data_IF_180538066963
#
_entry.id   IF_180538066963
#
_cell.length_a   1.000
_cell.length_b   1.000
_cell.length_c   1.000
_cell.angle_alpha   90.00
_cell.angle_beta   90.00
_cell.angle_gamma   90.00
#
_symmetry.space_group_name_H-M   'P 1'
#
loop_
_entity.id
_entity.type
_entity.pdbx_description
1 polymer ?
#
# COMPACT_ATOMS: atom_id res chain seq x y z
N UNK A 1 -9.80 10.26 -5.69
CA UNK A 1 -10.20 8.45 -4.73
C UNK A 1 -9.35 7.97 -3.74
N UNK A 2 -9.95 8.02 -2.33
CA UNK A 2 -8.59 6.86 -1.97
C UNK A 2 -8.76 5.14 -1.74
N UNK A 3 -8.11 4.85 -1.83
CA UNK A 3 -7.79 3.18 -1.52
C UNK A 3 -7.21 2.60 -0.38
N UNK A 4 -7.91 2.10 0.06
CA UNK A 4 -7.80 1.44 1.45
C UNK A 4 -7.63 0.27 1.40
N UNK A 5 -6.64 -0.58 1.48
CA UNK A 5 -6.93 -2.12 1.37
C UNK A 5 -5.32 -2.83 1.74
N UNK A 6 -5.52 -4.09 1.28
CA UNK A 6 -4.46 -5.11 1.57
C UNK A 6 -3.58 -5.31 0.55
N UNK A 7 -1.61 -5.19 0.89
CA UNK A 7 -1.23 -5.61 -0.32
C UNK A 7 -1.00 -7.07 -0.34
N UNK A 8 -1.35 -7.78 -1.37
CA UNK A 8 -1.17 -8.89 -2.12
C UNK A 8 0.14 -9.46 -2.83
N UNK A 9 0.92 -8.23 -3.89
CA UNK A 9 1.33 -8.40 -3.98
C UNK A 9 2.23 -7.02 -4.67
N UNK A 10 3.53 -6.92 -4.20
CA UNK A 10 4.15 -5.77 -4.45
C UNK A 10 5.74 -5.78 -5.26
N UNK A 11 5.80 -5.31 -6.48
CA UNK A 11 6.81 -5.28 -7.27
C UNK A 11 7.50 -3.75 -7.64
N UNK A 12 9.28 -3.42 -7.54
CA UNK A 12 9.27 -2.44 -7.54
C UNK A 12 9.97 -2.45 -9.04
N UNK A 13 9.99 -1.68 -10.10
CA UNK A 13 10.80 -1.79 -11.08
C UNK A 13 11.20 -0.12 -11.31
N UNK A 14 12.77 0.04 -11.88
CA UNK A 14 13.15 1.52 -12.62
C UNK A 14 12.54 1.77 -13.69
N UNK A 15 11.99 2.36 -14.38
CA UNK A 15 11.52 3.12 -15.62
C UNK A 15 12.76 4.24 -15.48
N UNK A 16 13.68 3.98 -16.61
CA UNK A 16 14.91 4.93 -17.30
C UNK A 16 13.46 5.78 -18.03
N UNK A 17 13.09 7.03 -17.58
CA UNK A 17 13.17 8.16 -18.60
C UNK A 17 14.41 9.06 -18.73
N UNK A 18 14.44 9.89 -19.70
CA UNK A 18 16.18 10.16 -20.17
C UNK A 18 16.28 11.10 -19.48
N UNK A 19 16.09 11.19 -18.48
CA UNK A 19 16.93 12.81 -17.26
C UNK A 19 16.36 12.37 -16.17
N UNK A 20 15.49 11.81 -15.65
CA UNK A 20 14.96 11.33 -14.07
C UNK A 20 15.14 10.47 -13.97
N UNK A 21 15.64 9.43 -13.04
CA UNK A 21 15.05 8.30 -12.02
C UNK A 21 14.01 8.18 -11.91
N UNK A 22 12.99 7.43 -12.59
CA UNK A 22 11.55 7.43 -11.72
C UNK A 22 11.39 5.75 -11.43
N UNK A 23 10.26 5.53 -10.36
CA UNK A 23 9.90 4.23 -10.15
C UNK A 23 9.39 3.72 -9.88
N UNK A 24 8.24 2.82 -10.44
CA UNK A 24 6.68 2.35 -10.16
C UNK A 24 6.83 0.94 -9.44
N UNK A 25 6.45 0.87 -8.24
CA UNK A 25 6.02 0.44 -7.62
C UNK A 25 4.75 -0.67 -7.84
N UNK A 26 4.39 -1.57 -8.63
CA UNK A 26 3.42 -2.22 -8.91
C UNK A 26 2.69 -3.23 -7.90
N UNK A 27 1.37 -3.00 -7.37
CA UNK A 27 0.36 -3.68 -6.32
C UNK A 27 -0.52 -4.55 -6.86
N UNK A 28 -0.75 -5.00 -6.48
CA UNK A 28 -2.16 -5.99 -5.94
C UNK A 28 -2.46 -5.62 -4.83
N UNK A 29 -3.85 -4.96 -4.62
CA UNK A 29 -4.62 -4.44 -3.35
C UNK A 29 -5.96 -4.57 -3.05
N UNK A 30 -6.39 -5.33 -2.51
CA UNK A 30 -7.74 -6.13 -2.04
C UNK A 30 -8.32 -5.41 -1.55
N UNK A 31 -9.37 -4.97 -1.49
CA UNK A 31 -10.36 -3.54 -1.25
C UNK A 31 -11.41 -3.79 -0.12
N UNK A 32 -11.48 -4.07 1.15
CA UNK A 32 -12.12 -4.90 1.86
C UNK A 32 -13.67 -4.11 2.09
N UNK A 33 -13.39 -3.11 1.66
CA UNK A 33 -14.92 -2.36 1.69
C UNK A 33 -15.54 -2.64 0.14
N UNK A 34 -14.95 -2.81 -0.67
CA UNK A 34 -15.80 -3.14 -1.88
C UNK A 34 -16.34 -4.26 -1.56
N UNK A 35 -17.59 -4.86 -1.14
CA UNK A 35 -18.77 -5.89 -0.44
C UNK A 35 -18.37 -7.04 -1.72
N UNK A 36 -17.65 -7.14 -2.47
CA UNK A 36 -17.36 -8.49 -3.52
C UNK A 36 -15.47 -8.90 -3.44
N UNK A 37 -14.32 -8.11 -2.24
CA UNK A 37 -13.57 -8.52 -2.50
C UNK A 37 -12.21 -8.12 -3.59
N UNK A 38 -12.91 -6.88 -4.10
CA UNK A 38 -12.32 -6.61 -5.81
C UNK A 38 -10.36 -6.33 -5.33
N UNK A 39 -10.18 -7.28 -6.16
CA UNK A 39 -8.61 -6.78 -6.15
C UNK A 39 -8.35 -5.56 -7.34
N UNK A 40 -6.93 -4.19 -6.98
CA UNK A 40 -7.11 -3.74 -7.95
C UNK A 40 -5.67 -3.56 -8.34
N UNK A 41 -5.42 -3.63 -9.34
CA UNK A 41 -3.84 -3.41 -9.76
C UNK A 41 -3.28 -1.92 -9.95
N UNK A 42 -2.57 -1.36 -9.04
CA UNK A 42 -2.38 -0.35 -8.77
C UNK A 42 -0.90 -0.11 -8.99
N UNK A 43 -0.63 1.22 -9.97
CA UNK A 43 0.67 1.34 -10.05
C UNK A 43 0.92 2.93 -9.28
N UNK A 44 2.12 3.07 -8.14
CA UNK A 44 2.11 3.98 -7.62
C UNK A 44 3.84 4.60 -8.00
N UNK A 45 3.55 5.65 -8.60
CA UNK A 45 4.74 6.50 -9.04
C UNK A 45 5.55 7.24 -8.20
N UNK A 46 6.82 6.72 -8.24
CA UNK A 46 7.81 8.31 -7.60
C UNK A 46 9.46 8.28 -8.33
N UNK A 47 9.80 9.20 -6.69
CA UNK A 47 11.73 9.37 -7.34
C UNK A 47 12.51 7.98 -6.75
N UNK A 48 11.60 7.33 -6.22
CA UNK A 48 12.36 6.22 -5.32
C UNK A 48 11.42 5.57 -5.17
N UNK A 49 12.21 3.68 -4.64
CA UNK A 49 11.57 2.95 -4.60
C UNK A 49 10.56 2.95 -3.46
N UNK A 50 9.61 2.58 -3.60
CA UNK A 50 8.23 2.54 -2.45
C UNK A 50 8.89 1.02 -1.35
N UNK A 51 8.79 1.50 0.05
CA UNK A 51 9.16 0.31 0.76
C UNK A 51 7.82 -0.05 0.98
N UNK A 52 7.10 -0.85 0.84
CA UNK A 52 5.55 -1.28 1.19
C UNK A 52 5.87 -3.14 1.00
N UNK A 53 5.34 -3.52 2.16
CA UNK A 53 5.16 -4.71 3.49
C UNK A 53 3.80 -5.63 2.55
N UNK A 54 4.25 -6.41 1.83
CA UNK A 54 3.31 -7.79 2.07
C UNK A 54 2.60 -7.79 2.79
N UNK A 55 0.64 -8.50 2.90
CA UNK A 55 -0.18 -8.75 3.79
C UNK A 55 -0.33 -7.37 4.88
N UNK A 56 0.31 -6.29 4.65
CA UNK A 56 -0.18 -4.80 5.29
C UNK A 56 -1.22 -4.48 4.97
N UNK A 57 -1.92 -3.39 5.38
CA UNK A 57 -2.32 -2.43 5.02
C UNK A 57 -1.61 -1.13 4.38
N UNK A 58 -2.53 -0.53 3.24
CA UNK A 58 -1.84 0.09 2.75
C UNK A 58 -2.98 1.59 2.08
N UNK A 59 -2.85 2.42 2.28
CA UNK A 59 -3.55 3.97 2.08
C UNK A 59 -3.05 4.42 0.89
N UNK A 60 -4.11 4.59 -0.56
CA UNK A 60 -3.38 5.12 -1.24
C UNK A 60 -4.02 6.23 -2.05
N UNK A 61 -4.07 7.32 -2.77
CA UNK A 61 -3.92 8.66 -3.01
C UNK A 61 -4.39 8.01 -4.83
N UNK A 62 -5.88 7.60 -5.25
CA UNK A 62 -5.57 7.18 -6.51
C UNK A 62 -5.71 8.36 -7.79
N UNK A 63 -5.17 8.62 -8.55
CA UNK A 63 -5.07 9.75 -9.61
C UNK A 63 -5.40 9.56 -10.43
N UNK A 64 -5.23 8.52 -11.46
CA UNK A 64 -6.14 7.80 -12.45
C UNK A 64 -6.03 6.67 -12.78
N UNK A 65 -6.78 6.30 -13.48
CA UNK A 65 -7.29 4.77 -14.92
C UNK A 65 -6.27 4.77 -15.44
N UNK A 66 -5.55 3.88 -15.47
CA UNK A 66 -4.34 3.04 -16.34
C UNK A 66 -4.66 2.07 -17.80
N UNK A 67 -5.79 0.93 -16.98
CA UNK A 67 -6.35 0.45 -18.13
C UNK A 67 -8.09 -0.63 -17.58
N UNK A 68 -9.07 -0.51 -17.93
CA UNK A 68 -9.98 -1.25 -17.77
C UNK A 68 -10.30 -2.58 -18.87
N UNK A 69 -9.67 -3.20 -19.54
CA UNK A 69 -9.81 -3.73 -20.20
C UNK A 69 -8.78 -5.32 -19.25
N UNK A 70 -9.21 -6.61 -18.86
CA UNK A 70 -8.42 -7.31 -18.29
C UNK A 70 -8.87 -8.03 -16.64
N UNK A 71 -10.09 -7.84 -16.38
CA UNK A 71 -11.26 -8.06 -15.36
C UNK A 71 -10.58 -7.63 -13.99
N UNK A 72 -9.56 -7.16 -13.83
CA UNK A 72 -8.90 -6.68 -12.42
C UNK A 72 -8.40 -4.69 -12.56
N UNK A 73 -9.13 -4.13 -12.35
CA UNK A 73 -8.73 -2.23 -12.62
C UNK A 73 -7.60 -2.19 -12.27
N UNK A 74 -7.16 -1.21 -13.64
CA UNK A 74 -5.85 -1.03 -13.30
C UNK A 74 -5.55 0.75 -13.13
N UNK A 75 -5.03 0.99 -11.83
CA UNK A 75 -5.22 2.24 -11.37
C UNK A 75 -3.86 2.77 -11.20
N UNK A 76 -3.82 4.25 -11.11
CA UNK A 76 -2.47 5.19 -10.66
C UNK A 76 -2.69 5.67 -9.67
N UNK A 77 -1.90 5.78 -8.54
CA UNK A 77 -2.04 6.48 -7.50
C UNK A 77 -0.66 6.70 -6.69
N UNK A 78 -0.62 7.63 -5.94
CA UNK A 78 0.50 7.55 -4.97
C UNK A 78 0.28 7.17 -3.37
N UNK A 79 1.19 7.30 -2.91
CA UNK A 79 1.40 6.98 -1.57
C UNK A 79 0.66 8.02 -0.81
N UNK A 80 -0.50 7.57 -0.20
CA UNK A 80 -1.42 9.13 0.67
C UNK A 80 -0.52 9.05 1.71
N UNK A 81 0.05 10.42 2.46
CA UNK A 81 0.68 10.79 3.83
C UNK A 81 -0.13 9.57 4.70
N UNK A 82 0.36 9.08 4.93
CA UNK A 82 0.17 7.90 5.97
C UNK A 82 -0.16 8.70 7.53
N UNK A 83 -1.46 9.06 8.29
CA UNK A 83 -1.68 9.39 9.56
C UNK A 83 -0.40 8.75 10.07
N UNK A 84 0.64 9.40 10.51
CA UNK A 84 1.52 9.17 11.72
C UNK A 84 0.77 8.16 13.12
N UNK A 85 0.50 6.60 12.91
CA UNK A 85 0.66 6.21 13.90
C UNK A 85 0.75 6.26 14.86
N UNK A 86 0.74 7.00 16.43
CA UNK A 86 1.79 7.49 17.37
C UNK A 86 2.25 5.96 17.70
N UNK A 87 3.56 5.64 17.29
CA UNK A 87 4.12 4.57 18.20
C UNK A 87 4.10 4.99 19.83
N UNK A 88 3.35 4.05 20.58
CA UNK A 88 3.37 4.20 22.22
C UNK A 88 2.20 3.78 22.56
N UNK A 89 2.24 2.55 22.77
CA UNK A 89 2.17 1.38 23.87
C UNK A 89 2.71 0.22 24.05
N UNK A 90 4.40 0.25 24.35
CA UNK A 90 4.54 -0.53 25.15
C UNK A 90 3.93 -1.40 26.66
N UNK A 91 3.26 -2.50 26.09
CA UNK A 91 3.07 -3.03 27.25
C UNK A 91 3.96 -3.61 28.42
N UNK A 92 4.19 -2.93 28.65
CA UNK A 92 5.42 -3.30 30.44
C UNK A 92 4.98 -4.75 30.55
N UNK A 93 5.93 -5.53 31.04
CA UNK A 93 5.99 -7.26 31.24
C UNK A 93 5.45 -8.06 32.36
N UNK A 94 4.97 -8.72 32.29
CA UNK A 94 4.41 -9.28 33.46
C UNK A 94 5.84 -9.09 34.69
N UNK A 95 4.97 -8.86 35.55
CA UNK A 95 5.52 -9.19 37.42
C UNK A 95 4.65 -10.05 37.86
N UNK A 96 4.91 -11.66 38.14
CA UNK A 96 4.64 -12.16 38.74
C UNK A 96 4.45 -11.40 40.35
N UNK A 97 3.60 -11.83 40.72
CA UNK A 97 3.51 -11.36 42.69
C UNK A 97 2.62 -12.51 43.15
N UNK A 98 3.63 -13.32 43.57
CA UNK A 98 3.24 -14.34 44.94
C UNK A 98 2.07 -13.45 46.14
N UNK A 99 1.35 -14.53 46.58
CA UNK A 99 1.21 -14.65 48.28
C UNK A 99 -0.52 -14.04 48.37
N UNK A 100 -1.60 -15.05 48.68
CA UNK A 100 -2.46 -15.24 49.92
C UNK A 100 -2.59 -16.14 50.59
#
# INVERSE_FOLDING_TARGET
>A
MKLIGTVLRCSSRKVNSSSKETYVTDLLVLDPENSGGTNYAVEVWGDKPHQVTLMSEIALAVVGVVNKNGGVPALRAVMAAQPHKPAGAEAPAAETLAAA
#
